data_IF_513297485361
#
_entry.id   IF_513297485361
#
_cell.length_a   1.000
_cell.length_b   1.000
_cell.length_c   1.000
_cell.angle_alpha   90.00
_cell.angle_beta   90.00
_cell.angle_gamma   90.00
#
_symmetry.space_group_name_H-M   'P 1'
#
loop_
_entity.id
_entity.type
_entity.pdbx_description
1 polymer ?
#
# COMPACT_ATOMS: atom_id res chain seq x y z
N UNK A 1 -4.21 -10.19 -6.83
CA UNK A 1 -4.86 -9.58 -5.71
C UNK A 1 -5.03 -10.33 -4.25
N UNK A 2 -5.35 -9.72 -3.35
CA UNK A 2 -5.01 -10.48 -2.08
C UNK A 2 -6.34 -10.09 -1.02
N UNK A 3 -6.88 -11.30 -0.82
CA UNK A 3 -8.04 -10.62 0.69
C UNK A 3 -7.59 -11.29 1.59
N UNK A 4 -7.05 -10.63 2.83
CA UNK A 4 -6.95 -10.63 3.86
C UNK A 4 -7.84 -10.59 5.23
N UNK A 5 -8.39 -11.60 5.75
CA UNK A 5 -9.39 -11.42 6.90
C UNK A 5 -8.64 -11.11 8.29
N UNK A 6 -8.73 -10.80 8.90
CA UNK A 6 -7.80 -10.44 9.88
C UNK A 6 -8.99 -10.13 11.30
N UNK A 7 -8.26 -10.74 12.51
CA UNK A 7 -9.18 -9.63 13.82
C UNK A 7 -7.81 -8.85 14.62
N UNK A 8 -8.47 -7.44 15.13
CA UNK A 8 -7.47 -7.17 15.74
C UNK A 8 -7.71 -6.44 16.71
N UNK A 9 -7.50 -6.52 18.04
CA UNK A 9 -7.48 -5.92 19.24
C UNK A 9 -7.19 -4.27 19.14
N UNK A 10 -8.32 -3.20 19.46
CA UNK A 10 -8.28 -2.35 19.30
C UNK A 10 -8.25 -2.24 20.76
N UNK A 11 -8.04 -0.61 21.15
CA UNK A 11 -8.25 -0.08 23.06
C UNK A 11 -9.02 -0.87 23.72
N UNK A 12 -10.74 -0.61 22.69
CA UNK A 12 -11.61 -1.11 23.22
C UNK A 12 -12.31 -2.35 23.34
N UNK A 13 -12.53 -3.14 21.84
CA UNK A 13 -12.74 -4.24 21.33
C UNK A 13 -11.67 -5.06 20.63
N UNK A 14 -12.10 -6.16 20.18
CA UNK A 14 -12.11 -7.18 19.38
C UNK A 14 -12.69 -7.40 18.19
N UNK A 15 -12.12 -6.50 16.88
CA UNK A 15 -12.60 -6.31 15.69
C UNK A 15 -12.15 -7.07 14.65
N UNK A 16 -12.82 -7.69 13.71
CA UNK A 16 -12.74 -8.45 12.53
C UNK A 16 -12.94 -7.55 11.42
N UNK A 17 -11.67 -7.24 10.57
CA UNK A 17 -11.60 -6.54 9.05
C UNK A 17 -11.28 -7.75 8.55
N UNK A 18 -12.07 -7.09 6.78
CA UNK A 18 -11.84 -7.71 5.52
C UNK A 18 -11.07 -6.64 4.88
N UNK A 19 -9.45 -6.65 4.86
CA UNK A 19 -9.14 -5.69 3.92
C UNK A 19 -8.02 -6.38 2.67
N UNK A 20 -8.21 -5.46 1.28
CA UNK A 20 -7.52 -6.23 0.09
C UNK A 20 -6.63 -5.11 -0.67
N UNK A 21 -5.75 -6.26 -0.91
CA UNK A 21 -4.52 -5.54 -1.25
C UNK A 21 -4.18 -6.05 -2.86
N UNK A 22 -3.25 -5.40 -3.80
CA UNK A 22 -2.87 -5.60 -5.10
C UNK A 22 -1.40 -5.67 -4.67
N UNK A 23 -0.73 -6.83 -5.14
CA UNK A 23 0.53 -6.71 -4.61
C UNK A 23 0.87 -7.99 -5.66
N UNK A 24 2.05 -9.08 -6.06
CA UNK A 24 2.99 -9.91 -6.42
C UNK A 24 3.04 -11.18 -5.92
N UNK A 25 2.91 -10.53 -4.54
CA UNK A 25 3.34 -11.75 -3.15
C UNK A 25 2.32 -11.79 -2.06
N UNK A 26 1.73 -13.01 -1.86
CA UNK A 26 1.01 -13.24 -0.66
C UNK A 26 1.85 -12.47 0.56
N UNK A 27 3.17 -12.40 0.94
CA UNK A 27 4.01 -11.86 2.52
C UNK A 27 3.98 -10.41 2.12
N UNK A 28 4.18 -10.01 0.70
CA UNK A 28 4.20 -8.55 0.00
C UNK A 28 2.57 -7.94 0.91
N UNK A 29 1.52 -8.41 0.47
CA UNK A 29 0.46 -8.29 0.65
C UNK A 29 0.34 -7.90 2.08
N UNK A 30 0.46 -8.84 3.37
CA UNK A 30 0.97 -8.88 4.44
C UNK A 30 1.11 -7.71 5.46
N UNK A 31 2.51 -7.75 4.24
CA UNK A 31 3.68 -6.19 5.27
C UNK A 31 2.49 -5.16 4.90
N UNK A 32 1.98 -5.35 3.14
CA UNK A 32 1.13 -4.03 3.17
C UNK A 32 0.05 -3.83 4.43
N UNK A 33 -0.89 -5.11 4.71
CA UNK A 33 -1.94 -4.62 5.84
C UNK A 33 -1.53 -4.42 6.82
N UNK A 34 0.24 -4.99 7.64
CA UNK A 34 0.49 -4.51 8.88
C UNK A 34 1.07 -2.63 9.17
N UNK A 35 1.93 -2.06 7.71
CA UNK A 35 2.16 -0.58 7.55
C UNK A 35 0.88 0.16 7.76
N UNK A 36 -0.43 -0.89 6.80
CA UNK A 36 -2.26 0.04 7.23
C UNK A 36 -2.33 -0.01 8.24
N UNK A 37 -2.03 -0.85 8.70
CA UNK A 37 -2.99 -1.45 10.21
C UNK A 37 -2.35 -0.72 11.53
N UNK A 38 -0.83 -0.35 11.15
CA UNK A 38 -0.08 0.44 12.06
C UNK A 38 -0.44 2.35 11.56
N UNK A 39 -1.16 2.60 10.72
CA UNK A 39 -1.03 4.02 10.05
C UNK A 39 -2.42 4.30 10.56
N UNK A 40 -3.29 3.83 10.02
CA UNK A 40 -4.95 3.46 10.01
C UNK A 40 -5.68 3.57 11.28
N UNK A 41 -4.96 2.28 12.24
CA UNK A 41 -5.43 2.15 13.07
C UNK A 41 -4.43 1.83 14.81
N UNK A 42 -3.56 2.34 14.30
CA UNK A 42 -2.37 2.16 15.33
C UNK A 42 -2.44 0.84 16.04
N UNK A 43 -2.42 -0.49 14.94
CA UNK A 43 -2.22 -1.69 15.79
C UNK A 43 -0.55 -2.01 15.61
N UNK A 44 -0.36 -2.78 16.64
CA UNK A 44 0.96 -2.91 16.17
C UNK A 44 0.84 -4.81 16.05
N UNK A 45 2.23 -5.43 15.13
CA UNK A 45 1.82 -6.72 14.97
C UNK A 45 1.20 -7.49 15.96
N UNK A 46 1.34 -7.56 17.00
CA UNK A 46 1.05 -8.56 18.39
C UNK A 46 -0.18 -8.12 18.70
N UNK A 47 -1.00 -7.21 17.81
CA UNK A 47 -2.59 -7.05 18.43
C UNK A 47 -3.36 -7.21 16.60
N UNK A 48 -2.46 -7.95 16.13
CA UNK A 48 -2.69 -8.53 15.02
C UNK A 48 -3.03 -9.95 14.84
N UNK A 49 -4.22 -10.44 14.70
CA UNK A 49 -4.21 -12.39 14.16
C UNK A 49 -4.95 -12.31 12.89
N UNK A 50 -4.08 -13.01 11.96
CA UNK A 50 -4.61 -12.97 10.50
C UNK A 50 -5.33 -14.49 10.89
N UNK A 51 -6.54 -14.30 9.67
CA UNK A 51 -7.22 -15.71 10.25
C UNK A 51 -7.03 -16.60 8.77
N UNK A 52 -7.27 -15.47 7.44
CA UNK A 52 -7.21 -16.09 6.07
C UNK A 52 -6.59 -15.24 5.08
N UNK A 53 -5.58 -15.42 4.41
CA UNK A 53 -5.28 -14.79 2.93
C UNK A 53 -5.40 -15.66 1.93
N UNK A 54 -5.86 -14.75 1.23
CA UNK A 54 -6.78 -15.78 -0.34
C UNK A 54 -6.37 -14.74 -1.49
N UNK A 55 -5.84 -15.43 -2.61
CA UNK A 55 -5.89 -14.76 -3.84
C UNK A 55 -7.29 -14.65 -4.40
N UNK A 56 -7.45 -13.62 -4.62
CA UNK A 56 -8.59 -12.76 -5.40
C UNK A 56 -8.57 -13.28 -7.09
N UNK A 57 -9.87 -13.16 -7.48
CA UNK A 57 -10.17 -13.11 -8.73
C UNK A 57 -10.00 -11.49 -8.78
N UNK A 58 -10.18 -10.59 -10.16
CA UNK A 58 -10.53 -9.35 -9.93
C UNK A 58 -12.19 -9.10 -10.16
N UNK A 59 -12.92 -9.77 -10.39
CA UNK A 59 -14.36 -9.74 -10.08
C UNK A 59 -14.58 -10.44 -8.70
N UNK A 60 -14.00 -10.93 -7.43
CA UNK A 60 -14.27 -10.97 -6.14
C UNK A 60 -13.57 -9.93 -5.04
N UNK A 61 -13.18 -8.77 -5.98
CA UNK A 61 -12.80 -7.57 -5.50
C UNK A 61 -13.73 -6.64 -5.15
N UNK A 62 -14.21 -6.36 -3.79
CA UNK A 62 -15.12 -5.36 -3.28
C UNK A 62 -14.77 -4.22 -3.05
N UNK A 63 -12.83 -3.91 -2.38
CA UNK A 63 -12.31 -2.62 -2.11
C UNK A 63 -12.83 -1.68 -3.53
N UNK A 64 -13.07 -0.68 -3.51
CA UNK A 64 -12.84 0.86 -4.54
C UNK A 64 -11.27 0.92 -5.08
N UNK A 65 -10.49 0.92 -3.85
CA UNK A 65 -9.10 1.48 -4.21
C UNK A 65 -8.34 0.45 -4.89
N UNK A 66 -8.79 -1.31 -5.23
CA UNK A 66 -8.35 -1.44 -5.48
C UNK A 66 -8.91 -2.35 -6.70
N UNK A 67 -10.30 -2.12 -6.81
CA UNK A 67 -11.06 -2.54 -8.47
C UNK A 67 -10.81 -0.83 -9.55
N UNK A 68 -10.47 -0.05 -8.68
CA UNK A 68 -10.03 1.54 -9.93
C UNK A 68 -8.42 0.64 -10.98
N UNK A 69 -7.82 -0.06 -10.15
CA UNK A 69 -6.89 -0.71 -11.07
C UNK A 69 -6.93 -1.82 -11.79
N UNK A 70 -8.23 -2.31 -12.34
CA UNK A 70 -8.50 -3.38 -12.84
C UNK A 70 -8.61 -3.24 -14.65
N UNK A 71 -8.54 -2.21 -14.59
CA UNK A 71 -9.17 -1.18 -16.00
C UNK A 71 -7.02 -1.45 -16.97
N UNK A 72 -7.35 -2.33 -18.29
CA UNK A 72 -6.32 -2.40 -18.38
C UNK A 72 -5.61 -1.14 -19.78
N UNK A 73 -6.90 -0.37 -19.81
CA UNK A 73 -6.31 1.01 -20.11
C UNK A 73 -6.32 2.49 -19.09
N UNK A 74 -5.57 2.19 -17.77
CA UNK A 74 -5.45 3.24 -17.22
C UNK A 74 -4.09 3.78 -17.94
N UNK A 75 -4.16 5.36 -17.10
CA UNK A 75 -3.46 5.74 -17.59
C UNK A 75 -3.25 7.01 -16.33
N UNK A 76 -2.17 7.60 -15.24
CA UNK A 76 -2.19 8.50 -14.92
C UNK A 76 -1.19 9.19 -15.23
N UNK A 77 -1.70 10.74 -15.50
CA UNK A 77 -0.36 11.67 -15.42
C UNK A 77 0.56 11.54 -14.24
N UNK A 78 1.81 12.17 -14.39
CA UNK A 78 2.57 12.06 -13.18
C UNK A 78 2.97 13.73 -12.95
N UNK A 79 2.05 14.27 -12.36
CA UNK A 79 1.94 15.61 -12.32
C UNK A 79 3.42 16.44 -11.39
N UNK A 80 4.14 15.85 -10.19
CA UNK A 80 4.86 16.23 -9.46
C UNK A 80 5.73 14.67 -9.54
N UNK A 81 7.34 15.09 -10.49
CA UNK A 81 7.91 14.46 -10.33
C UNK A 81 9.20 14.73 -9.60
N UNK A 82 9.36 14.02 -8.10
CA UNK A 82 10.68 14.64 -7.43
C UNK A 82 12.00 13.80 -8.05
N UNK A 83 12.83 14.46 -8.56
CA UNK A 83 14.06 14.34 -9.21
C UNK A 83 15.15 13.63 -8.03
N UNK A 84 15.03 11.99 -7.81
CA UNK A 84 15.67 11.59 -6.69
C UNK A 84 17.44 11.57 -7.44
N UNK A 85 17.98 11.67 -6.87
CA UNK A 85 19.85 11.01 -7.48
C UNK A 85 19.95 9.73 -7.68
N UNK A 86 20.55 9.34 -8.73
CA UNK A 86 20.40 7.93 -8.91
C UNK A 86 21.11 6.89 -7.62
N UNK A 87 22.72 7.75 -7.44
CA UNK A 87 23.63 7.02 -6.92
C UNK A 87 23.56 8.27 -5.17
N UNK A 88 24.19 7.45 -4.33
CA UNK A 88 24.28 8.53 -2.90
C UNK A 88 25.34 9.53 -3.42
N UNK A 89 26.24 9.03 -3.76
CA UNK A 89 27.58 10.12 -4.61
C UNK A 89 27.50 11.02 -5.32
N UNK A 90 26.25 11.27 -6.02
CA UNK A 90 25.91 12.12 -6.87
C UNK A 90 25.18 12.86 -5.71
N UNK A 91 24.99 12.97 -4.58
CA UNK A 91 24.02 13.92 -3.60
C UNK A 91 24.91 14.90 -3.47
N UNK A 92 24.42 16.13 -3.82
CA UNK A 92 25.25 17.46 -3.26
C UNK A 92 24.39 18.33 -2.63
N UNK A 93 24.63 18.98 -1.89
CA UNK A 93 24.37 20.37 -0.98
C UNK A 93 23.51 21.00 -2.18
N UNK A 94 24.18 21.86 -2.33
CA UNK A 94 24.10 22.88 -3.24
C UNK A 94 24.25 22.65 -5.24
N UNK A 95 23.01 23.06 -5.67
CA UNK A 95 23.22 22.98 -7.59
C UNK A 95 22.87 24.12 -7.76
N UNK A 96 23.83 23.88 -9.05
CA UNK A 96 23.49 25.84 -9.78
C UNK A 96 21.95 26.25 -10.69
N UNK A 97 21.39 24.76 -10.86
CA UNK A 97 20.12 24.70 -11.02
C UNK A 97 19.00 24.05 -10.60
N UNK A 98 17.97 24.82 -10.80
CA UNK A 98 16.69 24.75 -9.79
C UNK A 98 15.83 23.68 -10.51
N UNK A 99 15.55 22.24 -9.72
CA UNK A 99 14.82 21.29 -10.22
C UNK A 99 13.60 21.48 -10.90
N UNK A 100 12.62 21.33 -12.42
CA UNK A 100 12.04 21.22 -12.35
C UNK A 100 11.26 20.14 -12.51
N UNK A 101 10.19 19.71 -11.54
CA UNK A 101 9.23 18.82 -11.33
C UNK A 101 7.83 18.82 -11.78
N UNK A 102 7.30 19.33 -12.50
CA UNK A 102 6.65 19.62 -13.55
C UNK A 102 6.39 19.86 -14.97
N UNK A 103 5.33 19.13 -15.86
CA UNK A 103 5.29 19.90 -17.32
C UNK A 103 4.92 21.05 -17.31
#
# INVERSE_FOLDING_TARGET
>A
NYGIFLRYYSRSDIINMHKEYRDTSRTGAVDQMFQEMASRHQATYNRISIIEVNELKPEQCRRPHVRQFHNNNIKFPMPHRMLRVPMKQHRRTFRAKRPNTHW
#
